data_IF_425057158268
#
_entry.id   IF_425057158268
#
_cell.length_a   1.000
_cell.length_b   1.000
_cell.length_c   1.000
_cell.angle_alpha   90.00
_cell.angle_beta   90.00
_cell.angle_gamma   90.00
#
_symmetry.space_group_name_H-M   'P 1'
#
loop_
_entity.id
_entity.type
_entity.pdbx_description
1 polymer ?
#
# COMPACT_ATOMS: atom_id res chain seq x y z
N UNK A 1 11.02 9.04 3.51
CA UNK A 1 11.47 9.15 5.08
C UNK A 1 12.87 7.91 5.71
N UNK A 2 13.26 6.60 5.20
CA UNK A 2 14.65 6.31 5.75
C UNK A 2 16.02 6.87 5.43
N UNK A 3 15.79 8.25 4.39
CA UNK A 3 16.88 8.80 4.05
C UNK A 3 16.66 9.87 5.13
N UNK A 4 15.95 10.83 5.11
CA UNK A 4 15.81 11.89 6.00
C UNK A 4 16.38 12.32 7.12
N UNK A 5 16.75 13.24 7.23
CA UNK A 5 17.44 13.94 8.84
C UNK A 5 17.02 13.63 10.28
N UNK A 6 15.38 13.69 10.47
CA UNK A 6 14.77 13.42 11.55
C UNK A 6 14.86 11.96 12.02
N UNK A 7 14.77 10.85 10.63
CA UNK A 7 15.08 9.28 10.97
C UNK A 7 16.22 8.68 11.27
N UNK A 8 17.10 8.98 10.87
CA UNK A 8 18.27 9.16 11.34
C UNK A 8 18.49 9.52 12.81
N UNK A 9 17.68 10.62 12.91
CA UNK A 9 18.61 10.51 14.24
C UNK A 9 17.10 10.31 15.46
N UNK A 10 16.27 9.56 15.17
CA UNK A 10 15.19 8.73 15.72
C UNK A 10 16.04 7.37 16.22
N UNK A 11 16.84 6.98 14.89
CA UNK A 11 17.67 5.55 15.02
C UNK A 11 19.26 5.91 16.29
N UNK A 12 19.27 6.94 16.42
CA UNK A 12 20.62 7.11 17.48
C UNK A 12 19.48 7.44 18.90
N UNK A 13 18.24 7.13 19.35
CA UNK A 13 17.89 7.10 20.46
C UNK A 13 18.02 5.97 20.67
N UNK A 14 18.11 5.66 22.67
CA UNK A 14 17.67 4.58 22.69
C UNK A 14 16.27 4.03 22.57
N UNK A 15 16.16 2.52 22.92
CA UNK A 15 14.78 2.11 22.94
C UNK A 15 13.92 2.50 23.78
N UNK A 16 12.77 2.83 23.58
CA UNK A 16 12.27 3.25 24.69
C UNK A 16 10.80 4.41 24.06
N UNK A 17 10.03 4.68 24.63
CA UNK A 17 8.82 5.78 24.61
C UNK A 17 9.39 6.95 23.64
N UNK A 18 10.61 7.77 24.23
CA UNK A 18 11.24 8.98 22.87
C UNK A 18 11.77 8.41 21.98
N UNK A 19 12.32 7.72 21.55
CA UNK A 19 12.35 6.66 20.18
C UNK A 19 11.34 6.42 19.69
N UNK A 20 10.21 5.85 19.96
CA UNK A 20 8.81 5.68 19.31
C UNK A 20 8.19 7.00 18.66
N UNK A 21 7.63 8.08 19.91
CA UNK A 21 7.65 9.55 19.48
C UNK A 21 8.14 9.80 17.97
N UNK A 22 9.43 10.24 18.70
CA UNK A 22 10.94 10.61 17.16
C UNK A 22 10.24 9.79 15.92
N UNK A 23 10.08 8.49 15.52
CA UNK A 23 9.98 7.84 14.95
C UNK A 23 8.25 8.39 13.96
N UNK A 24 7.10 8.35 14.99
CA UNK A 24 6.24 9.01 14.78
C UNK A 24 5.95 10.08 14.18
N UNK A 25 6.44 11.47 14.90
CA UNK A 25 7.08 12.36 14.45
C UNK A 25 7.48 12.46 13.03
N UNK A 26 8.51 12.12 12.82
CA UNK A 26 9.31 12.21 11.74
C UNK A 26 7.94 11.22 10.20
N UNK A 27 7.17 10.11 10.70
CA UNK A 27 6.84 9.67 9.97
C UNK A 27 5.39 10.77 9.73
N UNK A 28 4.99 11.73 10.47
CA UNK A 28 3.91 12.55 10.32
C UNK A 28 4.31 13.78 9.26
N UNK A 29 5.69 14.21 10.11
CA UNK A 29 6.11 15.15 8.54
C UNK A 29 5.82 14.61 6.73
N UNK A 30 6.36 13.63 7.12
CA UNK A 30 6.88 13.03 6.17
C UNK A 30 5.88 12.59 5.13
N UNK A 31 4.71 12.54 5.90
CA UNK A 31 2.98 11.70 5.13
C UNK A 31 3.31 10.01 4.82
N UNK A 32 4.17 9.51 5.41
CA UNK A 32 4.31 7.95 5.82
C UNK A 32 3.84 7.29 6.51
N UNK A 33 2.64 7.29 6.30
CA UNK A 33 1.58 5.96 6.67
C UNK A 33 0.70 5.73 5.45
N UNK A 34 -0.28 4.83 5.45
CA UNK A 34 -1.10 4.11 5.13
C UNK A 34 -2.11 4.79 4.62
N UNK A 35 -2.68 5.86 5.68
CA UNK A 35 -3.50 6.76 4.99
C UNK A 35 -3.42 7.51 4.05
N UNK A 36 -2.58 8.09 4.50
CA UNK A 36 -1.77 9.06 3.34
C UNK A 36 -1.87 8.94 2.08
N UNK A 37 -0.95 7.27 1.95
CA UNK A 37 -0.95 6.89 0.75
C UNK A 37 -2.14 6.46 -0.09
N UNK A 38 -3.01 5.81 0.53
CA UNK A 38 -4.61 6.12 0.22
C UNK A 38 -5.22 7.29 0.04
N UNK A 39 -5.11 8.23 0.34
CA UNK A 39 -5.28 9.66 0.10
C UNK A 39 -4.83 9.73 -1.42
N UNK A 40 -3.75 9.71 -1.55
CA UNK A 40 -2.85 10.00 -2.74
C UNK A 40 -3.48 8.84 -3.70
N UNK A 41 -3.49 7.75 -3.31
CA UNK A 41 -3.97 6.51 -4.49
C UNK A 41 -5.99 6.89 -5.36
N UNK A 42 -6.45 7.57 -4.18
CA UNK A 42 -7.57 7.89 -4.88
C UNK A 42 -7.54 8.03 -5.98
N UNK A 43 -6.84 9.37 -6.62
CA UNK A 43 -6.70 9.98 -8.08
C UNK A 43 -6.31 8.77 -9.21
N UNK A 44 -5.97 8.13 -8.67
CA UNK A 44 -5.57 7.01 -9.80
C UNK A 44 -7.67 6.04 -10.46
N UNK A 45 -8.27 6.22 -9.48
CA UNK A 45 -9.88 5.70 -9.66
C UNK A 45 -10.35 6.73 -10.68
N UNK A 46 -9.76 7.84 -11.01
CA UNK A 46 -10.28 9.10 -12.13
C UNK A 46 -8.92 9.27 -13.55
N UNK A 47 -8.92 7.72 -13.46
CA UNK A 47 -7.21 7.80 -14.51
C UNK A 47 -7.63 6.63 -15.33
N UNK A 48 -7.03 5.72 -16.52
CA UNK A 48 -7.28 5.03 -17.35
C UNK A 48 -6.95 3.94 -16.29
N UNK A 49 -6.45 3.55 -14.94
CA UNK A 49 -6.54 2.70 -14.48
C UNK A 49 -7.70 2.35 -13.51
N UNK A 50 -8.59 3.31 -13.31
CA UNK A 50 -9.72 3.35 -12.66
C UNK A 50 -10.80 2.59 -13.90
N UNK A 51 -10.50 2.69 -14.75
CA UNK A 51 -11.32 1.63 -16.08
C UNK A 51 -10.91 0.51 -15.96
N UNK A 52 -10.19 0.03 -15.46
CA UNK A 52 -9.27 -1.63 -15.11
C UNK A 52 -9.49 -2.23 -13.63
N UNK A 53 -9.43 -0.99 -12.87
CA UNK A 53 -9.20 -1.09 -11.57
C UNK A 53 -10.04 -0.85 -10.79
N UNK A 54 -10.83 -1.53 -9.48
CA UNK A 54 -11.70 -1.09 -9.11
C UNK A 54 -11.43 -0.39 -7.60
N UNK A 55 -11.78 0.68 -7.04
CA UNK A 55 -11.40 1.55 -5.65
C UNK A 55 -11.16 1.00 -4.78
N UNK A 56 -11.28 -0.34 -4.65
CA UNK A 56 -10.63 -1.74 -3.06
C UNK A 56 -9.48 -1.81 -3.73
N UNK A 57 -9.75 -2.52 -5.19
CA UNK A 57 -8.66 -3.00 -5.39
C UNK A 57 -7.17 -1.67 -5.65
N UNK A 58 -7.58 -0.74 -5.75
CA UNK A 58 -6.55 0.26 -5.91
C UNK A 58 -5.93 0.47 -4.41
N UNK A 59 -6.87 0.39 -3.33
CA UNK A 59 -6.11 0.61 -2.20
C UNK A 59 -5.44 -0.62 -1.54
N UNK A 60 -6.23 -1.85 -1.74
CA UNK A 60 -4.96 -2.51 -1.46
C UNK A 60 -4.08 -2.86 -2.16
N UNK A 61 -3.44 -2.22 -3.61
CA UNK A 61 -2.34 -2.12 -4.32
C UNK A 61 -1.66 -1.37 -3.55
N UNK A 62 -1.99 0.10 -3.01
CA UNK A 62 -1.70 0.79 -2.07
C UNK A 62 -1.31 -0.10 -0.65
N UNK A 63 -1.80 -0.90 0.02
CA UNK A 63 -1.56 -0.84 1.12
C UNK A 63 -0.31 -2.42 1.20
N UNK A 64 -0.27 -2.81 -0.25
CA UNK A 64 0.76 -4.08 -0.62
C UNK A 64 1.81 -3.05 -0.90
N UNK A 65 2.09 -1.78 -1.83
CA UNK A 65 3.38 -0.90 -1.84
C UNK A 65 3.51 -0.63 -0.59
N UNK A 66 2.88 0.04 0.62
CA UNK A 66 3.16 0.82 1.59
C UNK A 66 4.05 0.14 2.79
N UNK A 67 3.17 -1.12 3.06
CA UNK A 67 3.95 -2.48 3.39
C UNK A 67 5.15 -2.90 3.06
N UNK A 68 5.65 -3.22 1.73
CA UNK A 68 6.85 -3.62 1.62
C UNK A 68 7.83 -2.34 1.72
N UNK A 69 7.57 -0.94 1.96
CA UNK A 69 8.18 0.26 2.23
C UNK A 69 8.42 0.42 3.44
N UNK A 70 7.62 -0.26 4.54
CA UNK A 70 7.36 -0.08 6.07
C UNK A 70 8.64 -0.98 6.41
N UNK A 71 8.31 -2.30 5.93
CA UNK A 71 8.92 -3.39 6.06
C UNK A 71 10.32 -2.98 6.09
N UNK A 72 10.94 -2.63 4.88
CA UNK A 72 12.07 -1.69 4.70
C UNK A 72 12.91 -0.81 5.88
N UNK A 73 11.81 -0.28 5.76
CA UNK A 73 12.04 0.98 6.61
C UNK A 73 12.49 0.82 8.01
N UNK A 74 11.59 -0.80 8.37
CA UNK A 74 12.11 -0.94 9.88
C UNK A 74 13.51 -2.19 9.76
N UNK A 75 13.86 -2.54 8.42
CA UNK A 75 14.87 -3.58 8.15
C UNK A 75 14.75 -4.52 8.55
N UNK A 76 13.51 -4.94 8.69
CA UNK A 76 12.74 -6.68 8.59
C UNK A 76 12.86 -7.04 7.52
N UNK A 77 12.83 -6.40 6.23
CA UNK A 77 13.02 -7.09 5.08
C UNK A 77 14.25 -6.22 3.82
N UNK A 78 14.59 -6.95 2.81
CA UNK A 78 15.50 -6.30 2.04
C UNK A 78 14.63 -4.95 1.22
N UNK A 79 15.24 -3.77 0.46
CA UNK A 79 14.85 -2.73 -0.19
C UNK A 79 13.43 -3.34 -0.98
N UNK A 80 12.37 -2.96 -1.52
CA UNK A 80 11.13 -3.63 -2.34
C UNK A 80 11.64 -3.23 -3.63
N UNK A 81 11.26 -3.98 -4.24
CA UNK A 81 11.07 -3.81 -5.75
C UNK A 81 9.67 -4.02 -6.39
N UNK A 82 9.64 -3.36 -7.51
CA UNK A 82 8.17 -2.77 -7.59
C UNK A 82 7.64 -3.40 -8.87
N UNK A 83 6.54 -4.10 -9.32
CA UNK A 83 6.28 -5.21 -10.34
C UNK A 83 5.87 -4.06 -11.65
N UNK A 84 7.11 -4.25 -12.52
CA UNK A 84 7.33 -3.46 -14.43
C UNK A 84 6.08 -3.27 -15.21
N UNK A 85 5.72 -2.99 -16.06
CA UNK A 85 5.00 -3.63 -17.28
C UNK A 85 4.79 -5.17 -17.69
N UNK A 86 3.72 -5.61 -17.34
CA UNK A 86 3.10 -6.69 -17.87
C UNK A 86 3.58 -7.80 -16.64
N UNK A 87 4.03 -7.25 -15.30
CA UNK A 87 4.49 -8.85 -14.11
C UNK A 87 3.22 -8.29 -13.04
N UNK A 88 2.33 -7.33 -13.41
CA UNK A 88 1.38 -7.32 -12.56
C UNK A 88 0.37 -8.40 -12.40
N UNK A 89 0.30 -9.66 -11.61
CA UNK A 89 -0.38 -10.90 -12.07
C UNK A 89 -1.44 -11.26 -10.83
N UNK A 90 -1.39 -10.86 -9.73
CA UNK A 90 -1.94 -10.60 -8.66
C UNK A 90 -2.49 -9.23 -8.29
N UNK A 91 -4.06 -9.60 -8.47
CA UNK A 91 -4.84 -8.59 -7.30
C UNK A 91 -5.55 -9.29 -6.60
N UNK A 92 -6.19 -8.24 -5.24
CA UNK A 92 -6.99 -8.29 -4.13
C UNK A 92 -8.01 -7.21 -3.95
N UNK A 93 -9.39 -7.80 -3.62
CA UNK A 93 -10.17 -7.10 -3.26
C UNK A 93 -10.24 -6.66 -1.75
N UNK A 94 -11.22 -5.87 -1.40
CA UNK A 94 -11.36 -5.82 0.43
C UNK A 94 -12.40 -6.58 0.79
N UNK A 95 -13.41 -7.00 0.51
CA UNK A 95 -14.55 -7.60 1.15
C UNK A 95 -15.21 -8.35 -0.32
N UNK A 96 -15.90 -9.27 -0.07
CA UNK A 96 -16.61 -9.92 -0.85
C UNK A 96 -17.65 -8.70 -1.15
N UNK A 97 -18.19 -7.86 -1.31
CA UNK A 97 -19.50 -7.09 -1.26
C UNK A 97 -19.42 -6.37 -2.17
N UNK A 98 -18.08 -5.83 -2.55
CA UNK A 98 -17.64 -4.75 -3.92
C UNK A 98 -16.79 -5.24 -4.14
N UNK A 99 -16.76 -4.76 -5.63
CA UNK A 99 -15.46 -5.26 -6.21
C UNK A 99 -14.86 -6.20 -7.08
N UNK A 100 -13.80 -7.43 -6.39
CA UNK A 100 -13.57 -8.36 -6.76
C UNK A 100 -14.75 -8.79 -6.00
N UNK A 101 -15.24 -9.76 -6.51
CA UNK A 101 -16.51 -11.01 -5.78
C UNK A 101 -16.52 -12.57 -6.21
N UNK A 102 -16.64 -13.31 -5.42
CA UNK A 102 -16.86 -14.49 -5.92
C UNK A 102 -18.46 -15.08 -5.85
N UNK A 103 -19.44 -15.78 -6.73
CA UNK A 103 -20.25 -15.46 -6.92
C UNK A 103 -20.85 -17.08 -7.33
N UNK A 104 -21.49 -17.66 -6.98
CA UNK A 104 -21.95 -19.14 -7.08
C UNK A 104 -20.01 -20.10 -7.13
N UNK A 105 -19.74 -20.11 -8.86
CA UNK A 105 -19.15 -21.03 -9.19
C UNK A 105 -17.30 -20.13 -9.59
N UNK A 106 -17.84 -18.70 -10.07
CA UNK A 106 -16.91 -17.91 -10.92
C UNK A 106 -16.46 -16.46 -9.91
N UNK A 107 -15.44 -15.76 -10.52
CA UNK A 107 -15.41 -14.76 -9.82
C UNK A 107 -16.32 -13.30 -10.63
N UNK A 108 -16.52 -12.49 -10.10
CA UNK A 108 -17.85 -11.15 -10.84
C UNK A 108 -16.64 -9.84 -10.64
N UNK A 109 -15.60 -9.51 -11.48
CA UNK A 109 -15.21 -7.69 -11.33
C UNK A 109 -15.48 -6.75 -12.14
N UNK A 110 -15.77 -5.65 -12.38
CA UNK A 110 -15.55 -4.44 -13.29
C UNK A 110 -16.95 -5.50 -14.56
N UNK A 111 -17.66 -5.92 -14.46
CA UNK A 111 -18.97 -6.52 -15.39
C UNK A 111 -17.95 -7.95 -15.97
N UNK A 112 -16.89 -8.26 -15.32
CA UNK A 112 -16.34 -9.05 -16.09
C UNK A 112 -17.02 -10.82 -15.10
N UNK A 113 -16.66 -11.85 -15.89
CA UNK A 113 -16.82 -13.16 -15.56
C UNK A 113 -15.70 -14.19 -15.62
N UNK A 114 -14.80 -14.30 -14.45
CA UNK A 114 -13.81 -15.71 -14.96
C UNK A 114 -14.27 -16.98 -14.07
N UNK A 115 -14.33 -18.05 -14.82
CA UNK A 115 -14.68 -19.19 -14.37
C UNK A 115 -13.16 -19.86 -14.05
N UNK A 116 -12.91 -20.31 -12.94
CA UNK A 116 -11.73 -21.09 -12.19
C UNK A 116 -12.15 -22.40 -13.46
#
# INVERSE_FOLDING_TARGET
MRESKQFKQACKQKKGKTRRSAFRDASRRYKFSEYALHTYAKQFNHSWLGDHLDSQSIQKIATRAFKAVEQYAFGKRGKPRFKGKNQFDSVEGKSNKTGIRWRDDHVVWLGLKFRA
#
